data_IF_000308823848
#
_entry.id   IF_000308823848
#
_cell.length_a   1.000
_cell.length_b   1.000
_cell.length_c   1.000
_cell.angle_alpha   90.00
_cell.angle_beta   90.00
_cell.angle_gamma   90.00
#
_symmetry.space_group_name_H-M   'P 1'
#
loop_
_entity.id
_entity.type
_entity.pdbx_description
1 polymer ?
#
# COMPACT_ATOMS: atom_id res chain seq x y z
N UNK A 1 12.22 -22.20 -29.61
CA UNK A 1 12.46 -21.42 -28.09
C UNK A 1 11.93 -20.45 -27.80
N UNK A 2 11.26 -19.85 -27.01
CA UNK A 2 10.63 -18.72 -26.82
C UNK A 2 11.39 -17.58 -27.25
N UNK A 3 11.07 -16.58 -27.59
CA UNK A 3 12.27 -15.51 -27.79
C UNK A 3 11.83 -14.18 -26.67
N UNK A 4 11.03 -14.10 -26.28
CA UNK A 4 10.98 -13.27 -24.96
C UNK A 4 11.48 -13.45 -23.84
N UNK A 5 12.13 -12.32 -23.26
CA UNK A 5 13.20 -12.55 -22.33
C UNK A 5 12.62 -11.14 -21.24
N UNK A 6 12.38 -11.47 -20.09
CA UNK A 6 12.76 -10.28 -18.98
C UNK A 6 13.58 -9.24 -18.57
N UNK A 7 14.57 -9.00 -19.41
CA UNK A 7 15.74 -8.14 -19.52
C UNK A 7 15.92 -6.95 -19.35
N UNK A 8 14.76 -6.35 -19.86
CA UNK A 8 14.26 -5.03 -19.76
C UNK A 8 13.71 -4.54 -18.48
N UNK A 9 13.24 -5.39 -17.77
CA UNK A 9 12.31 -5.17 -16.14
C UNK A 9 13.30 -4.21 -15.45
N UNK A 10 14.39 -4.99 -14.79
CA UNK A 10 14.62 -4.49 -13.99
C UNK A 10 14.80 -2.72 -13.81
N UNK A 11 15.08 -2.39 -15.39
CA UNK A 11 15.35 -0.81 -15.51
C UNK A 11 13.69 -0.31 -15.67
N UNK A 12 13.11 -0.83 -16.37
CA UNK A 12 11.60 -0.13 -15.89
C UNK A 12 10.94 -0.39 -14.76
N UNK A 13 11.15 -0.83 -13.69
CA UNK A 13 10.67 -1.48 -13.09
C UNK A 13 11.48 -0.29 -12.22
N UNK A 14 12.44 0.13 -12.24
CA UNK A 14 13.19 1.08 -11.51
C UNK A 14 12.73 2.77 -11.87
N UNK A 15 11.97 2.36 -12.70
CA UNK A 15 11.41 4.25 -13.59
C UNK A 15 10.25 4.03 -12.62
N UNK A 16 9.64 3.26 -12.49
CA UNK A 16 7.89 2.94 -11.59
C UNK A 16 8.39 3.09 -10.44
N UNK A 17 9.56 3.05 -9.54
CA UNK A 17 9.93 2.90 -8.06
C UNK A 17 10.27 1.73 -7.21
N UNK A 18 10.09 0.87 -8.54
CA UNK A 18 9.80 -0.69 -7.45
C UNK A 18 11.70 -1.10 -7.66
N UNK A 19 12.11 -1.06 -6.01
CA UNK A 19 13.16 -2.17 -6.15
C UNK A 19 13.48 -3.58 -6.66
N UNK A 20 13.96 -3.84 -7.09
CA UNK A 20 14.53 -5.42 -7.64
C UNK A 20 15.12 -6.02 -7.40
N UNK A 21 15.80 -6.82 -6.59
CA UNK A 21 16.64 -7.75 -6.11
C UNK A 21 17.36 -8.61 -7.55
N UNK A 22 18.05 -9.04 -7.72
CA UNK A 22 18.67 -9.66 -9.11
C UNK A 22 19.96 -10.43 -8.20
N UNK A 23 19.04 -12.30 -8.45
CA UNK A 23 19.24 -13.39 -7.89
C UNK A 23 20.59 -13.68 -9.29
N UNK A 24 22.18 -14.09 -8.79
CA UNK A 24 22.69 -14.34 -9.38
C UNK A 24 23.00 -15.56 -10.92
N UNK A 25 22.92 -14.71 -12.49
CA UNK A 25 22.77 -15.85 -13.71
C UNK A 25 21.35 -15.32 -13.72
N UNK A 26 20.29 -14.80 -12.76
CA UNK A 26 19.12 -14.77 -13.29
C UNK A 26 18.76 -14.30 -15.15
N UNK A 27 20.23 -13.32 -15.73
CA UNK A 27 20.05 -12.98 -17.07
C UNK A 27 19.46 -14.51 -18.06
N UNK A 28 20.47 -15.41 -17.59
CA UNK A 28 20.64 -16.44 -18.33
C UNK A 28 19.50 -17.76 -17.99
N UNK A 29 18.90 -17.57 -17.14
CA UNK A 29 17.94 -18.72 -16.28
C UNK A 29 16.97 -18.88 -17.42
N UNK A 30 16.79 -20.03 -17.60
CA UNK A 30 15.62 -20.18 -17.81
C UNK A 30 14.57 -21.84 -18.07
N UNK A 31 14.18 -22.41 -18.60
CA UNK A 31 13.43 -23.73 -18.75
C UNK A 31 14.34 -24.27 -19.98
N UNK A 32 14.10 -25.44 -20.26
CA UNK A 32 14.58 -25.93 -21.87
C UNK A 32 14.12 -25.35 -22.99
N UNK A 33 13.30 -24.77 -23.07
CA UNK A 33 12.75 -23.76 -23.83
C UNK A 33 13.28 -22.79 -24.07
N UNK A 34 13.78 -22.08 -23.25
CA UNK A 34 14.62 -20.55 -23.68
C UNK A 34 13.61 -19.75 -22.77
N UNK A 35 13.15 -18.59 -23.62
CA UNK A 35 12.35 -16.96 -23.23
C UNK A 35 10.82 -17.81 -23.18
N UNK A 36 10.09 -16.92 -23.37
CA UNK A 36 8.44 -17.13 -23.89
C UNK A 36 8.44 -17.21 -24.47
N UNK A 37 7.53 -17.79 -25.10
CA UNK A 37 6.85 -17.97 -26.66
C UNK A 37 5.84 -16.47 -26.53
N UNK A 38 5.14 -16.09 -25.59
CA UNK A 38 5.00 -14.66 -25.35
C UNK A 38 4.44 -14.12 -24.24
N UNK A 39 4.55 -12.68 -23.71
CA UNK A 39 4.19 -12.54 -22.50
C UNK A 39 2.87 -12.31 -22.60
N UNK A 40 1.69 -12.77 -22.32
CA UNK A 40 0.71 -12.78 -22.66
C UNK A 40 -0.28 -12.85 -21.30
N UNK A 41 0.36 -12.67 -19.80
CA UNK A 41 -0.02 -12.75 -18.81
C UNK A 41 1.00 -12.67 -17.39
N UNK A 42 0.39 -12.92 -15.98
CA UNK A 42 0.75 -12.62 -15.38
C UNK A 42 0.53 -13.72 -14.10
N UNK A 43 0.80 -14.68 -13.65
CA UNK A 43 0.41 -15.33 -12.95
C UNK A 43 0.96 -15.26 -11.70
N UNK A 44 -0.11 -15.16 -10.79
CA UNK A 44 0.46 -14.96 -9.27
C UNK A 44 0.31 -16.58 -8.40
N UNK A 45 1.31 -17.09 -7.59
CA UNK A 45 1.33 -18.18 -6.87
C UNK A 45 1.51 -17.42 -5.40
N UNK A 46 1.26 -18.55 -4.71
CA UNK A 46 1.92 -18.64 -3.23
C UNK A 46 2.69 -19.56 -3.14
N UNK A 47 4.30 -19.66 -1.98
CA UNK A 47 5.25 -20.80 -2.19
C UNK A 47 4.15 -22.31 -1.33
N UNK A 48 3.48 -22.13 -0.85
CA UNK A 48 2.99 -23.09 0.58
C UNK A 48 4.04 -23.45 1.72
N UNK A 49 5.25 -22.23 1.63
CA UNK A 49 6.10 -22.25 2.89
C UNK A 49 5.46 -22.14 3.95
N UNK A 50 5.85 -22.90 5.21
CA UNK A 50 5.39 -22.14 6.65
C UNK A 50 5.83 -20.95 6.97
N UNK A 51 5.22 -20.08 8.16
CA UNK A 51 5.94 -19.06 8.91
C UNK A 51 7.24 -18.91 9.11
N UNK A 52 7.35 -20.20 9.81
CA UNK A 52 8.74 -20.19 10.31
C UNK A 52 9.57 -20.87 9.35
N UNK A 53 9.58 -20.69 7.76
CA UNK A 53 10.89 -20.88 6.68
C UNK A 53 11.28 -19.06 6.93
N UNK A 54 12.71 -19.20 7.17
CA UNK A 54 13.25 -17.57 7.24
C UNK A 54 12.81 -17.30 5.15
N UNK A 55 12.37 -16.25 5.27
CA UNK A 55 11.96 -15.22 3.57
C UNK A 55 12.90 -15.09 3.63
N UNK A 56 14.08 -14.28 4.09
CA UNK A 56 14.78 -13.80 4.24
C UNK A 56 16.44 -14.26 4.18
N UNK A 57 16.22 -15.88 4.22
CA UNK A 57 17.30 -17.07 3.46
C UNK A 57 16.91 -16.76 2.12
N UNK A 58 17.51 -15.70 1.01
CA UNK A 58 17.52 -16.20 -0.35
C UNK A 58 18.49 -17.80 -0.75
N UNK A 59 19.38 -18.20 0.13
CA UNK A 59 19.75 -19.59 0.20
C UNK A 59 19.07 -20.60 -0.06
N UNK A 60 18.07 -20.75 0.68
CA UNK A 60 16.84 -21.76 0.77
C UNK A 60 16.23 -22.24 0.09
N UNK A 61 15.10 -20.57 -0.35
CA UNK A 61 14.12 -21.01 -1.13
C UNK A 61 14.23 -20.56 -2.60
N UNK A 62 14.81 -19.33 -2.59
CA UNK A 62 15.63 -18.80 -4.63
C UNK A 62 16.36 -19.82 -4.57
N UNK A 63 17.70 -20.82 -3.68
CA UNK A 63 18.45 -21.46 -4.46
C UNK A 63 17.58 -22.85 -4.87
N UNK A 64 16.40 -23.17 -3.85
CA UNK A 64 15.70 -24.42 -4.24
C UNK A 64 14.88 -24.46 -5.71
N UNK A 65 14.43 -23.31 -5.95
CA UNK A 65 13.40 -22.51 -7.12
C UNK A 65 14.48 -22.22 -8.30
N UNK A 66 15.99 -21.99 -7.91
CA UNK A 66 16.53 -21.77 -9.34
C UNK A 66 17.71 -22.49 -9.38
N UNK A 67 18.46 -23.14 -8.73
CA UNK A 67 19.82 -23.64 -8.52
C UNK A 67 19.26 -25.36 -7.87
N UNK A 68 18.73 -25.70 -7.49
CA UNK A 68 18.90 -27.24 -6.58
C UNK A 68 17.44 -28.12 -7.26
N UNK A 69 16.43 -27.44 -7.33
CA UNK A 69 15.00 -27.96 -7.94
C UNK A 69 15.73 -28.83 -9.02
N UNK A 70 15.16 -29.97 -9.28
CA UNK A 70 15.02 -31.25 -10.56
C UNK A 70 13.77 -30.10 -11.73
N UNK A 71 13.13 -29.86 -11.26
CA UNK A 71 12.18 -28.76 -12.12
C UNK A 71 12.53 -27.16 -12.27
N UNK A 72 13.97 -26.97 -11.69
CA UNK A 72 14.24 -25.91 -12.50
C UNK A 72 14.13 -25.26 -13.70
N UNK A 73 14.23 -23.79 -13.90
CA UNK A 73 13.69 -22.23 -12.69
C UNK A 73 12.16 -22.63 -12.65
N UNK A 74 11.92 -22.22 -11.24
CA UNK A 74 10.70 -22.30 -10.62
C UNK A 74 10.37 -20.79 -10.53
N UNK A 75 9.78 -20.20 -11.17
CA UNK A 75 9.00 -18.73 -10.92
C UNK A 75 10.31 -17.58 -11.67
N UNK A 76 9.75 -16.74 -12.06
CA UNK A 76 10.51 -15.46 -12.49
C UNK A 76 10.90 -15.04 -11.32
N UNK A 77 9.88 -14.29 -10.19
CA UNK A 77 10.26 -13.96 -9.27
C UNK A 77 9.88 -14.49 -7.95
N UNK A 78 10.32 -14.26 -7.09
CA UNK A 78 10.37 -14.19 -5.61
C UNK A 78 10.08 -12.73 -5.00
N UNK A 79 8.81 -13.42 -4.32
CA UNK A 79 8.17 -11.71 -3.29
C UNK A 79 8.22 -12.78 -1.60
N UNK A 80 9.28 -11.99 -0.87
CA UNK A 80 9.16 -12.28 0.54
C UNK A 80 8.08 -11.35 1.50
N UNK A 81 7.79 -12.01 2.47
CA UNK A 81 6.97 -11.29 3.32
C UNK A 81 7.07 -9.98 4.05
N UNK A 82 8.74 -9.52 3.87
CA UNK A 82 9.08 -8.67 3.87
C UNK A 82 8.85 -7.61 2.65
N UNK A 83 7.98 -7.75 1.49
CA UNK A 83 8.11 -7.07 0.65
C UNK A 83 9.27 -7.01 -0.23
N UNK A 84 10.30 -7.16 -0.06
CA UNK A 84 11.66 -7.94 -1.00
C UNK A 84 11.54 -8.22 -2.44
N UNK A 85 11.31 -8.14 -3.36
CA UNK A 85 11.11 -8.63 -4.40
C UNK A 85 12.39 -9.55 -5.17
N UNK A 86 12.81 -10.30 -5.76
CA UNK A 86 14.08 -10.45 -6.47
C UNK A 86 13.37 -11.39 -8.02
N UNK A 87 14.19 -10.83 -8.51
CA UNK A 87 13.91 -11.40 -10.23
C UNK A 87 15.03 -12.70 -10.19
N UNK A 88 15.03 -13.73 -10.73
CA UNK A 88 15.19 -14.63 -11.05
C UNK A 88 15.26 -15.59 -12.17
N UNK A 89 14.53 -15.58 -13.00
CA UNK A 89 14.79 -16.08 -14.26
C UNK A 89 14.04 -14.99 -15.46
N UNK A 90 14.81 -14.73 -16.26
CA UNK A 90 14.83 -13.82 -17.11
C UNK A 90 13.67 -14.61 -18.54
N UNK A 91 14.17 -15.89 -18.73
CA UNK A 91 13.01 -16.73 -19.46
C UNK A 91 11.51 -17.99 -19.02
N UNK A 92 11.44 -18.19 -19.77
CA UNK A 92 10.52 -19.12 -19.23
C UNK A 92 10.86 -20.04 -17.94
N UNK A 93 9.83 -20.03 -17.15
CA UNK A 93 9.66 -20.83 -15.72
C UNK A 93 8.93 -22.06 -15.37
N UNK A 94 9.31 -23.19 -15.29
CA UNK A 94 8.28 -24.55 -14.74
C UNK A 94 7.46 -24.55 -13.79
N UNK A 95 5.90 -23.46 -13.45
CA UNK A 95 5.56 -22.87 -12.77
C UNK A 95 4.11 -23.48 -12.72
N UNK A 96 3.22 -23.22 -14.02
CA UNK A 96 2.19 -23.36 -14.07
C UNK A 96 1.58 -24.84 -14.24
N UNK A 97 2.70 -25.62 -14.70
CA UNK A 97 2.25 -26.82 -15.00
C UNK A 97 0.72 -27.49 -16.16
N UNK A 98 -0.17 -28.43 -15.82
CA UNK A 98 -0.93 -28.68 -16.17
C UNK A 98 -2.19 -27.81 -15.63
N UNK A 99 -2.63 -27.48 -16.90
CA UNK A 99 -4.00 -26.27 -16.73
C UNK A 99 -4.30 -25.71 -18.11
N UNK A 100 -5.57 -24.64 -18.16
CA UNK A 100 -6.06 -24.29 -19.29
C UNK A 100 -6.58 -24.82 -20.01
N UNK A 101 -7.41 -24.95 -21.23
CA UNK A 101 -6.81 -23.52 -21.69
C UNK A 101 -7.63 -22.09 -21.20
N UNK A 102 -6.66 -21.04 -21.64
CA UNK A 102 -7.14 -19.77 -20.55
C UNK A 102 -7.11 -18.59 -21.97
N UNK A 103 -8.24 -17.59 -21.82
CA UNK A 103 -8.19 -16.65 -22.54
C UNK A 103 -7.35 -15.81 -21.95
N UNK A 104 -6.94 -14.66 -22.89
CA UNK A 104 -6.51 -13.16 -22.42
C UNK A 104 -6.49 -12.30 -23.47
N UNK A 105 -6.29 -11.16 -23.41
CA UNK A 105 -6.45 -9.94 -24.53
C UNK A 105 -5.79 -10.32 -25.56
N UNK A 106 -4.87 -11.04 -25.61
CA UNK A 106 -3.90 -11.74 -26.82
C UNK A 106 -4.22 -12.69 -27.54
N UNK A 107 -5.40 -13.36 -27.02
CA UNK A 107 -6.02 -14.68 -27.31
C UNK A 107 -5.75 -15.91 -26.24
N UNK A 108 -5.95 -16.94 -26.39
CA UNK A 108 -5.82 -18.33 -25.84
C UNK A 108 -4.32 -18.81 -25.37
N UNK A 109 -4.29 -18.99 -24.06
CA UNK A 109 -3.28 -19.91 -24.04
C UNK A 109 -3.66 -21.36 -24.36
N UNK A 110 -2.80 -22.13 -24.91
CA UNK A 110 -3.22 -23.61 -24.89
C UNK A 110 -3.48 -24.30 -23.86
N UNK A 111 -3.95 -25.62 -23.68
CA UNK A 111 -4.17 -26.03 -22.46
C UNK A 111 -2.67 -26.53 -22.17
N UNK A 112 -1.73 -26.73 -20.98
CA UNK A 112 -0.30 -27.14 -20.66
C UNK A 112 0.19 -26.40 -21.15
N UNK A 113 0.44 -24.96 -21.78
CA UNK A 113 1.17 -23.81 -22.30
C UNK A 113 1.90 -23.09 -21.14
N UNK A 114 0.58 -22.99 -19.91
CA UNK A 114 1.12 -22.14 -19.19
C UNK A 114 2.18 -21.39 -18.99
N UNK A 115 3.21 -22.43 -18.91
CA UNK A 115 4.70 -22.00 -18.68
C UNK A 115 5.69 -21.58 -19.72
N UNK A 116 4.85 -21.00 -21.14
CA UNK A 116 5.52 -20.62 -21.88
C UNK A 116 5.28 -18.85 -22.21
N UNK A 117 4.28 -19.18 -21.59
CA UNK A 117 3.11 -17.46 -21.79
C UNK A 117 2.90 -17.03 -20.41
N UNK A 118 3.06 -17.22 -19.18
CA UNK A 118 2.50 -16.17 -18.10
C UNK A 118 3.96 -15.82 -17.36
N UNK A 119 4.02 -14.59 -17.13
CA UNK A 119 5.03 -14.86 -16.01
C UNK A 119 4.78 -15.06 -15.13
N UNK A 120 5.57 -16.21 -14.12
CA UNK A 120 5.47 -16.47 -12.73
C UNK A 120 6.17 -15.39 -11.92
N UNK A 121 4.53 -15.57 -10.57
CA UNK A 121 5.22 -14.85 -9.28
C UNK A 121 5.30 -15.75 -7.92
N UNK A 122 6.02 -16.43 -7.39
CA UNK A 122 5.84 -16.85 -6.21
C UNK A 122 6.30 -16.13 -5.00
N UNK A 123 4.87 -16.05 -4.07
CA UNK A 123 5.17 -15.34 -2.98
C UNK A 123 5.23 -15.97 -1.80
N UNK A 124 5.95 -15.67 -0.46
CA UNK A 124 6.32 -16.70 0.63
C UNK A 124 4.69 -16.34 1.46
N UNK A 125 4.37 -17.79 1.44
CA UNK A 125 3.18 -17.83 2.24
C UNK A 125 2.45 -19.49 2.25
N UNK A 126 2.24 -19.79 3.29
CA UNK A 126 1.30 -20.89 3.25
C UNK A 126 0.04 -20.98 2.66
N UNK A 127 -0.66 -20.03 2.56
CA UNK A 127 -1.95 -20.03 2.30
C UNK A 127 -3.16 -21.10 2.94
N UNK A 128 -2.45 -21.74 4.10
CA UNK A 128 -3.90 -21.82 4.81
C UNK A 128 -4.30 -21.54 5.82
N UNK A 129 -3.67 -20.07 6.53
CA UNK A 129 -4.32 -19.41 7.50
C UNK A 129 -3.16 -18.32 7.74
N UNK A 130 -2.22 -18.53 7.24
CA UNK A 130 -1.10 -17.42 7.14
C UNK A 130 -1.46 -15.87 6.82
N UNK A 131 -1.59 -14.98 7.92
CA UNK A 131 -1.39 -13.35 7.43
C UNK A 131 -0.98 -13.21 6.33
N UNK A 132 -1.20 -12.53 5.33
CA UNK A 132 -0.35 -12.10 4.49
C UNK A 132 -0.19 -10.66 5.08
N UNK A 133 1.29 -9.75 4.93
CA UNK A 133 1.65 -8.65 5.42
C UNK A 133 1.34 -7.83 4.48
N UNK A 134 0.50 -6.66 5.42
CA UNK A 134 0.91 -5.16 3.83
C UNK A 134 1.27 -5.44 3.40
N UNK A 135 2.75 -5.03 4.08
CA UNK A 135 3.96 -4.43 2.88
C UNK A 135 4.28 -5.32 2.16
N UNK A 136 3.74 -7.02 2.46
CA UNK A 136 4.29 -8.15 1.12
C UNK A 136 3.01 -7.95 0.00
N UNK A 137 1.60 -7.32 0.46
CA UNK A 137 0.08 -7.11 -0.27
C UNK A 137 0.52 -6.47 -1.54
N UNK A 138 1.50 -5.26 -1.04
CA UNK A 138 1.41 -3.74 -1.56
C UNK A 138 2.87 -3.99 -2.48
N UNK A 139 3.79 -4.61 -2.03
CA UNK A 139 4.82 -5.06 -3.42
C UNK A 139 4.04 -6.02 -4.23
N UNK A 140 3.40 -6.95 -4.19
CA UNK A 140 2.86 -7.64 -5.04
C UNK A 140 1.85 -7.10 -5.89
N UNK A 141 1.12 -6.00 -5.21
CA UNK A 141 0.08 -5.24 -6.00
C UNK A 141 0.61 -4.35 -7.02
N UNK A 142 2.18 -3.62 -6.73
CA UNK A 142 2.92 -2.90 -7.05
C UNK A 142 3.91 -3.40 -8.31
N UNK A 143 4.10 -4.68 -7.68
CA UNK A 143 5.15 -5.54 -9.48
C UNK A 143 3.76 -6.15 -10.10
N UNK A 144 3.03 -6.63 -9.78
CA UNK A 144 2.04 -7.20 -11.26
C UNK A 144 1.37 -5.82 -11.79
N UNK A 145 1.18 -5.00 -11.05
CA UNK A 145 0.74 -3.27 -12.32
C UNK A 145 2.08 -2.94 -12.98
N UNK A 146 3.38 -2.81 -12.51
CA UNK A 146 4.45 -2.69 -13.12
C UNK A 146 4.36 -3.88 -14.53
N UNK A 147 4.38 -4.76 -14.18
CA UNK A 147 4.10 -6.29 -15.14
C UNK A 147 3.53 -5.76 -16.32
N UNK A 148 2.38 -5.63 -15.62
CA UNK A 148 1.32 -4.89 -17.05
C UNK A 148 1.53 -4.11 -17.76
N UNK A 149 2.02 -2.95 -16.89
CA UNK A 149 2.32 -1.67 -17.75
C UNK A 149 3.16 -1.42 -18.69
N UNK A 150 4.45 -2.48 -18.41
CA UNK A 150 5.82 -2.41 -19.25
C UNK A 150 5.78 -3.58 -20.59
N UNK A 151 4.60 -4.11 -19.91
CA UNK A 151 4.24 -5.68 -21.28
C UNK A 151 3.27 -5.10 -21.89
N UNK A 152 2.67 -4.22 -21.44
CA UNK A 152 1.46 -3.59 -22.34
C UNK A 152 -0.11 -5.39 -22.08
N UNK A 153 -0.06 -5.38 -20.84
CA UNK A 153 -1.15 -6.18 -20.22
C UNK A 153 -2.22 -6.16 -19.69
N UNK A 154 -3.53 -6.76 -20.02
CA UNK A 154 -4.72 -5.65 -19.92
C UNK A 154 -4.95 -6.41 -18.29
N UNK A 155 -4.80 -5.64 -17.26
CA UNK A 155 -5.03 -6.06 -16.22
C UNK A 155 -6.32 -7.20 -15.68
N UNK A 156 -7.46 -6.89 -16.20
CA UNK A 156 -8.75 -7.53 -16.35
C UNK A 156 -8.99 -8.70 -16.76
N UNK A 157 -7.70 -9.11 -17.55
CA UNK A 157 -8.14 -10.24 -18.48
C UNK A 157 -6.69 -11.27 -18.11
N UNK A 158 -5.42 -10.31 -18.36
CA UNK A 158 -3.92 -11.30 -18.38
C UNK A 158 -3.44 -11.56 -16.78
N UNK A 159 -3.95 -10.93 -15.66
CA UNK A 159 -3.69 -10.86 -14.49
C UNK A 159 -4.34 -12.86 -14.08
N UNK A 160 -3.39 -13.77 -13.56
CA UNK A 160 -4.45 -14.75 -13.31
C UNK A 160 -4.06 -15.29 -11.88
N UNK A 161 -4.54 -16.33 -11.89
CA UNK A 161 -3.99 -16.80 -10.44
C UNK A 161 -3.50 -18.67 -10.34
N UNK A 162 -3.00 -19.25 -10.10
CA UNK A 162 -2.19 -20.54 -10.12
C UNK A 162 -3.69 -21.72 -10.52
N UNK A 163 -4.71 -21.16 -9.34
CA UNK A 163 -5.63 -21.76 -9.61
C UNK A 163 -6.89 -21.77 -10.38
N UNK A 164 -7.03 -20.09 -10.98
CA UNK A 164 -7.52 -20.20 -12.47
C UNK A 164 -7.14 -20.85 -13.16
N UNK A 165 -5.97 -21.04 -13.82
CA UNK A 165 -5.20 -21.57 -14.28
C UNK A 165 -5.32 -23.34 -14.32
N UNK A 166 -5.58 -24.06 -13.07
CA UNK A 166 -5.40 -25.09 -13.07
C UNK A 166 -6.46 -25.60 -11.67
N UNK A 167 -7.81 -25.06 -11.83
CA UNK A 167 -8.85 -24.62 -10.85
C UNK A 167 -9.08 -26.25 -10.00
N UNK A 168 -8.29 -27.65 -10.69
CA UNK A 168 -8.83 -29.11 -9.76
C UNK A 168 -7.83 -29.09 -9.37
N UNK A 169 -6.52 -28.51 -8.85
CA UNK A 169 -4.96 -28.97 -8.99
C UNK A 169 -4.42 -27.95 -7.66
N UNK A 170 -5.09 -26.72 -8.06
CA UNK A 170 -4.34 -25.53 -7.11
C UNK A 170 -5.45 -24.61 -6.31
N UNK A 171 -5.17 -24.27 -5.10
CA UNK A 171 -5.93 -23.65 -4.58
C UNK A 171 -5.33 -21.47 -4.43
N UNK A 172 -4.26 -21.67 -5.21
CA UNK A 172 -3.20 -20.34 -4.78
C UNK A 172 -3.53 -19.09 -5.86
N UNK A 173 -3.25 -18.23 -5.32
CA UNK A 173 -2.64 -17.58 -3.95
C UNK A 173 -4.28 -17.69 -3.23
N UNK A 174 -3.63 -17.68 -2.01
CA UNK A 174 -5.08 -17.96 -0.81
C UNK A 174 -4.40 -17.84 0.17
N UNK A 175 -5.62 -17.53 1.58
CA UNK A 175 -4.92 -17.32 3.12
C UNK A 175 -5.44 -15.68 3.17
N UNK A 176 -5.46 -14.87 4.14
CA UNK A 176 -6.17 -14.10 4.84
C UNK A 176 -5.09 -12.57 4.50
N UNK A 177 -5.99 -11.75 3.79
CA UNK A 177 -5.13 -10.37 3.59
C UNK A 177 -5.99 -9.75 4.08
N UNK A 178 -5.57 -9.12 5.35
CA UNK A 178 -6.54 -8.07 6.03
C UNK A 178 -6.24 -6.68 5.71
N UNK A 179 -5.55 -6.38 5.45
CA UNK A 179 -5.30 -5.08 4.70
C UNK A 179 -5.80 -4.74 3.53
N UNK A 180 -6.27 -5.85 2.58
CA UNK A 180 -7.22 -5.86 1.66
C UNK A 180 -8.33 -7.13 1.32
N UNK A 181 -9.24 -6.46 2.12
CA UNK A 181 -10.25 -7.89 2.61
C UNK A 181 -11.22 -8.22 1.71
N UNK A 182 -10.76 -7.45 0.51
CA UNK A 182 -11.83 -7.80 -0.98
C UNK A 182 -10.83 -9.14 -1.70
N UNK A 183 -9.92 -9.21 -0.79
CA UNK A 183 -8.70 -10.71 -1.94
C UNK A 183 -9.11 -12.28 -1.49
N UNK A 184 -8.94 -12.00 -0.27
CA UNK A 184 -8.76 -13.10 1.14
C UNK A 184 -9.81 -13.31 2.02
N UNK A 185 -9.96 -11.81 2.29
CA UNK A 185 -10.56 -11.77 3.71
C UNK A 185 -9.89 -11.52 4.65
N UNK A 186 -10.10 -11.40 6.19
CA UNK A 186 -9.75 -11.38 7.07
C UNK A 186 -9.11 -12.51 7.59
N UNK A 187 -9.45 -13.41 7.42
CA UNK A 187 -9.04 -14.66 8.26
C UNK A 187 -9.27 -16.27 7.48
N UNK A 188 -8.67 -17.38 7.85
CA UNK A 188 -9.00 -18.39 6.74
C UNK A 188 -8.01 -18.58 5.37
N UNK A 189 -8.32 -19.45 5.16
CA UNK A 189 -7.42 -20.36 3.66
C UNK A 189 -7.64 -20.53 2.48
N UNK A 190 -8.57 -19.57 2.07
CA UNK A 190 -9.79 -19.79 1.08
C UNK A 190 -8.53 -19.26 0.27
N UNK A 191 -8.86 -19.38 -1.50
CA UNK A 191 -8.33 -18.71 -2.79
C UNK A 191 -8.85 -17.16 -2.86
N UNK A 192 -8.22 -16.40 -3.27
CA UNK A 192 -8.36 -14.91 -3.59
C UNK A 192 -9.47 -15.24 -4.18
N UNK A 193 -9.80 -13.78 -4.52
CA UNK A 193 -11.21 -13.41 -5.58
C UNK A 193 -10.24 -12.53 -6.38
N UNK A 194 -10.25 -13.16 -7.90
CA UNK A 194 -9.91 -12.77 -8.87
C UNK A 194 -9.95 -11.43 -9.24
N UNK A 195 -11.26 -11.31 -9.46
CA UNK A 195 -11.99 -9.81 -10.11
C UNK A 195 -11.83 -8.84 -8.89
N UNK A 196 -11.16 -8.62 -7.66
CA UNK A 196 -11.29 -7.93 -6.65
C UNK A 196 -9.27 -7.51 -6.98
N UNK A 197 -8.63 -8.78 -6.90
CA UNK A 197 -7.16 -8.35 -7.42
C UNK A 197 -7.01 -7.17 -8.69
N UNK A 198 -7.75 -8.00 -10.06
CA UNK A 198 -7.66 -7.35 -11.16
C UNK A 198 -7.97 -5.96 -10.74
N UNK A 199 -9.33 -5.90 -10.24
CA UNK A 199 -9.34 -4.11 -10.42
C UNK A 199 -8.76 -3.17 -9.43
N UNK A 200 -7.73 -3.94 -8.32
CA UNK A 200 -6.97 -3.02 -8.05
C UNK A 200 -5.75 -3.02 -8.88
N UNK A 201 -4.99 -4.04 -9.50
CA UNK A 201 -3.96 -3.61 -10.33
C UNK A 201 -4.61 -2.82 -11.31
N UNK A 202 -5.58 -2.28 -12.01
CA UNK A 202 -6.17 -2.19 -13.07
C UNK A 202 -5.93 -0.41 -12.43
N UNK A 203 -6.13 -0.08 -11.30
CA UNK A 203 -6.34 1.05 -10.48
C UNK A 203 -5.12 1.64 -10.14
N UNK A 204 -3.95 0.27 -9.84
CA UNK A 204 -2.79 1.03 -9.10
C UNK A 204 -2.55 2.16 -9.35
N UNK A 205 -2.34 2.56 -10.72
CA UNK A 205 -1.71 3.89 -11.59
C UNK A 205 -2.19 5.12 -11.48
N UNK A 206 -3.81 4.80 -11.08
CA UNK A 206 -4.83 5.95 -11.08
C UNK A 206 -5.16 6.18 -9.89
N UNK A 207 -4.88 5.49 -8.35
CA UNK A 207 -5.01 5.34 -7.58
C UNK A 207 -4.09 6.35 -7.19
N UNK A 208 -4.46 7.96 -5.89
CA UNK A 208 -3.27 8.51 -5.18
C UNK A 208 -2.37 7.91 -5.07
N UNK A 209 -1.37 7.76 -5.16
CA UNK A 209 0.33 7.18 -4.66
C UNK A 209 0.23 6.97 -2.87
N UNK A 210 -0.64 6.56 -1.95
CA UNK A 210 -0.11 6.07 -1.09
C UNK A 210 1.30 5.73 -1.14
N UNK A 211 2.03 5.81 -0.07
CA UNK A 211 3.54 5.19 0.14
C UNK A 211 2.66 4.60 0.94
N UNK A 212 3.64 3.24 0.66
CA UNK A 212 2.83 1.91 2.06
C UNK A 212 2.75 2.72 3.32
N UNK A 213 1.99 2.86 3.39
CA UNK A 213 1.32 3.22 5.23
C UNK A 213 1.39 2.17 5.45
N UNK A 214 2.46 2.22 6.51
CA UNK A 214 2.84 1.63 7.94
C UNK A 214 1.24 1.63 8.72
N UNK A 215 0.33 1.14 9.01
CA UNK A 215 -0.75 1.29 9.88
C UNK A 215 0.24 1.58 11.56
N UNK A 216 1.50 2.13 11.39
CA UNK A 216 1.53 2.37 12.50
C UNK A 216 1.81 3.65 12.82
N UNK A 217 1.50 4.52 11.57
CA UNK A 217 1.64 6.48 11.70
C UNK A 217 0.97 6.90 12.10
N UNK A 218 -0.44 6.86 11.94
CA UNK A 218 -1.51 7.28 12.67
C UNK A 218 -1.97 6.60 14.27
N UNK A 219 -1.64 7.47 15.33
CA UNK A 219 -1.84 7.28 16.74
C UNK A 219 -3.10 7.94 16.59
N UNK A 220 -4.19 6.86 17.76
CA UNK A 220 -5.22 7.07 18.05
C UNK A 220 -5.32 7.38 19.08
N UNK A 221 -6.47 8.63 19.92
CA UNK A 221 -6.19 9.17 21.30
C UNK A 221 -7.87 8.68 21.85
N UNK A 222 -8.24 9.04 22.87
CA UNK A 222 -9.24 9.44 23.52
C UNK A 222 -9.36 10.89 23.12
N UNK A 223 -10.74 11.47 22.56
CA UNK A 223 -10.85 13.27 22.45
C UNK A 223 -10.03 13.79 23.98
N UNK A 224 -8.93 14.29 23.28
CA UNK A 224 -8.46 15.00 24.62
C UNK A 224 -8.81 16.73 24.13
N UNK A 225 -9.90 17.50 24.88
CA UNK A 225 -9.87 19.06 24.68
C UNK A 225 -8.16 19.72 24.63
N UNK A 226 -7.74 20.30 23.83
CA UNK A 226 -6.52 21.12 23.84
C UNK A 226 -6.93 22.54 24.16
N UNK A 227 -7.82 22.91 23.17
CA UNK A 227 -8.03 24.23 23.27
C UNK A 227 -9.67 24.62 23.96
N UNK A 228 -10.13 25.35 24.94
CA UNK A 228 -11.65 25.93 25.03
C UNK A 228 -11.38 27.58 25.02
N UNK A 229 -11.05 28.45 24.30
CA UNK A 229 -11.47 29.58 24.25
C UNK A 229 -12.66 30.28 25.16
N UNK A 230 -13.08 29.48 26.43
CA UNK A 230 -14.45 30.37 26.90
C UNK A 230 -13.48 30.22 28.70
N UNK A 231 -12.99 28.94 28.77
CA UNK A 231 -12.71 28.59 30.00
C UNK A 231 -10.81 28.16 30.19
N UNK A 232 -9.98 28.17 28.84
CA UNK A 232 -8.61 27.61 28.81
C UNK A 232 -8.79 26.11 29.32
N UNK A 233 -7.56 25.61 28.73
CA UNK A 233 -7.34 24.21 28.93
C UNK A 233 -5.72 24.21 29.73
N UNK A 234 -5.60 23.16 30.61
CA UNK A 234 -4.36 23.18 30.97
C UNK A 234 -2.86 23.54 29.86
N UNK A 235 -3.35 22.81 28.49
CA UNK A 235 -2.11 22.62 27.76
C UNK A 235 -2.27 24.28 26.88
N UNK A 236 -3.30 24.99 26.57
CA UNK A 236 -3.58 26.01 26.08
C UNK A 236 -4.53 26.91 26.85
N UNK A 237 -3.61 27.91 27.36
CA UNK A 237 -4.49 28.38 28.78
C UNK A 237 -5.20 30.01 28.50
N UNK A 238 -5.59 29.79 27.08
CA UNK A 238 -6.41 30.88 26.70
C UNK A 238 -7.54 30.84 26.60
N UNK A 239 -8.16 31.57 27.64
CA UNK A 239 -10.19 32.03 27.75
C UNK A 239 -10.75 32.79 27.63
N UNK A 240 -10.47 33.85 26.28
CA UNK A 240 -11.24 34.97 25.98
C UNK A 240 -11.38 34.82 24.42
N UNK A 241 -12.36 34.73 23.99
CA UNK A 241 -12.73 35.06 22.78
C UNK A 241 -11.80 35.81 21.24
N UNK A 242 -11.50 34.89 20.59
CA UNK A 242 -10.76 35.45 19.33
C UNK A 242 -11.11 36.48 18.79
N UNK A 243 -10.59 37.70 18.56
CA UNK A 243 -10.60 38.61 17.57
C UNK A 243 -9.79 39.33 16.78
N UNK A 244 -9.65 38.53 15.62
CA UNK A 244 -8.44 39.52 14.70
C UNK A 244 -7.15 38.72 15.42
N UNK A 245 -7.27 37.61 15.94
CA UNK A 245 -6.02 36.34 16.70
C UNK A 245 -5.81 35.79 16.32
N UNK A 246 -4.31 35.52 16.12
CA UNK A 246 -3.45 34.22 16.31
C UNK A 246 -3.25 33.57 17.43
N UNK A 247 -3.59 32.39 17.88
CA UNK A 247 -3.13 31.69 18.70
C UNK A 247 -2.28 30.53 18.18
N UNK A 248 -0.77 30.33 19.15
CA UNK A 248 -0.19 29.24 18.56
C UNK A 248 -0.78 27.76 19.93
N UNK A 249 -1.02 26.89 19.36
CA UNK A 249 -1.81 25.57 19.97
C UNK A 249 -0.47 25.06 20.25
N UNK A 250 -0.63 23.74 21.24
CA UNK A 250 0.37 23.08 21.73
C UNK A 250 -0.86 21.58 21.65
N UNK A 251 -0.42 20.82 21.08
CA UNK A 251 -1.44 19.40 20.95
C UNK A 251 -0.62 18.85 22.22
N UNK A 252 -1.46 17.56 22.16
CA UNK A 252 -1.21 16.59 23.48
C UNK A 252 -0.78 15.57 22.70
N UNK A 253 0.45 14.64 22.95
CA UNK A 253 1.20 14.04 22.63
C UNK A 253 1.44 12.21 23.51
N UNK A 254 0.64 12.35 24.81
CA UNK A 254 1.10 11.47 25.33
C UNK A 254 2.11 11.01 26.09
N UNK A 255 3.28 11.88 26.14
CA UNK A 255 4.90 11.79 25.88
C UNK A 255 5.19 12.57 25.02
N UNK A 256 6.57 12.37 24.91
CA UNK A 256 7.25 13.20 23.75
C UNK A 256 7.19 13.62 22.24
N UNK A 257 7.03 14.86 21.97
CA UNK A 257 6.09 15.18 20.08
C UNK A 257 7.34 14.06 19.16
N UNK A 258 7.84 13.34 19.51
CA UNK A 258 8.67 12.87 18.74
C UNK A 258 8.25 11.74 17.09
N UNK A 259 8.88 12.91 15.98
CA UNK A 259 8.34 12.37 14.86
C UNK A 259 6.56 12.80 14.36
N UNK A 260 6.13 14.01 15.45
CA UNK A 260 5.07 14.11 14.82
C UNK A 260 4.83 15.11 13.67
N UNK A 261 4.12 15.04 12.79
CA UNK A 261 3.75 15.94 11.10
C UNK A 261 2.25 16.68 11.56
N UNK A 262 1.95 16.05 11.78
CA UNK A 262 0.08 16.35 11.52
C UNK A 262 -0.49 15.92 13.08
N UNK A 263 -1.72 16.86 13.16
CA UNK A 263 -2.42 16.42 14.02
C UNK A 263 -4.47 16.38 13.12
N UNK A 264 -4.77 15.22 14.20
CA UNK A 264 -6.93 15.47 13.79
C UNK A 264 -7.26 15.92 14.99
N UNK A 265 -8.31 16.96 14.29
CA UNK A 265 -8.91 17.63 15.16
C UNK A 265 -10.28 17.53 14.83
N UNK A 266 -11.52 17.42 16.21
CA UNK A 266 -12.65 18.01 15.93
C UNK A 266 -12.78 19.57 16.50
N UNK A 267 -13.21 20.27 15.66
CA UNK A 267 -13.38 21.85 16.02
C UNK A 267 -14.65 22.01 16.02
N UNK A 268 -15.02 22.81 17.28
CA UNK A 268 -16.55 23.45 16.92
C UNK A 268 -15.92 24.81 17.06
N UNK A 269 -16.60 25.56 16.31
CA UNK A 269 -16.72 26.92 16.33
C UNK A 269 -18.10 27.66 16.54
N UNK A 270 -18.57 28.78 17.53
CA UNK A 270 -19.29 29.71 18.02
C UNK A 270 -19.16 31.03 17.55
N UNK A 271 -20.27 31.54 16.98
CA UNK A 271 -19.89 33.36 16.89
C UNK A 271 -21.26 34.17 16.99
N UNK A 272 -21.29 35.37 17.26
CA UNK A 272 -22.20 36.15 17.02
C UNK A 272 -22.35 36.57 15.43
N UNK A 273 -21.20 36.66 15.09
CA UNK A 273 -21.07 37.25 13.79
C UNK A 273 -20.45 35.95 13.01
N UNK A 274 -21.27 36.28 11.23
CA UNK A 274 -20.63 35.08 10.10
C UNK A 274 -18.77 35.42 9.85
N UNK A 275 -18.45 34.47 9.93
CA UNK A 275 -16.72 34.34 9.92
C UNK A 275 -16.18 33.12 9.60
N UNK A 276 -14.69 32.92 9.82
CA UNK A 276 -13.92 31.41 9.72
C UNK A 276 -12.83 31.13 10.38
N UNK A 277 -12.82 30.27 10.55
CA UNK A 277 -10.96 29.74 11.07
C UNK A 277 -10.46 28.92 10.55
N UNK A 278 -9.17 29.31 10.42
CA UNK A 278 -7.77 29.19 9.71
C UNK A 278 -6.88 27.86 10.86
N UNK A 279 -6.60 26.74 10.10
CA UNK A 279 -5.33 25.73 11.06
C UNK A 279 -4.16 25.80 9.77
N UNK A 280 -3.02 26.24 10.51
CA UNK A 280 -1.66 26.17 9.99
C UNK A 280 -0.60 25.58 10.63
N UNK A 281 0.45 25.40 10.26
CA UNK A 281 1.67 25.08 10.89
C UNK A 281 2.39 25.95 11.29
N UNK A 282 1.87 27.51 11.15
CA UNK A 282 2.67 28.53 11.40
C UNK A 282 3.94 29.10 11.11
N UNK A 283 4.21 27.92 10.08
CA UNK A 283 5.71 28.65 9.32
C UNK A 283 5.85 29.35 8.01
N UNK A 284 4.44 29.40 7.37
CA UNK A 284 4.34 29.96 6.34
C UNK A 284 3.02 31.22 6.85
N UNK A 285 2.70 32.24 5.72
CA UNK A 285 1.66 32.67 6.34
C UNK A 285 0.37 32.04 5.96
N UNK A 286 -0.70 32.44 6.73
CA UNK A 286 -2.07 32.06 7.10
C UNK A 286 -2.13 31.53 5.61
N UNK A 287 -2.91 30.48 5.10
CA UNK A 287 -4.11 29.80 4.11
C UNK A 287 -4.87 30.90 4.31
N UNK A 288 -4.93 31.20 3.03
CA UNK A 288 -6.74 31.86 2.47
C UNK A 288 -7.78 30.93 2.23
N UNK A 289 -7.35 29.89 1.87
CA UNK A 289 -8.70 29.13 2.70
C UNK A 289 -9.39 28.80 4.06
N UNK A 290 -10.25 28.91 3.94
CA UNK A 290 -11.33 28.46 5.51
C UNK A 290 -11.29 26.61 6.13
N UNK A 291 -11.13 26.64 7.37
CA UNK A 291 -10.77 24.99 7.32
C UNK A 291 -12.53 25.01 8.07
N UNK A 292 -12.90 26.23 8.25
CA UNK A 292 -14.28 26.18 8.93
C UNK A 292 -15.34 27.67 8.98
N UNK A 293 -16.60 27.26 8.12
CA UNK A 293 -17.19 28.04 8.49
C UNK A 293 -18.09 28.93 9.71
N UNK A 294 -18.53 29.35 9.80
CA UNK A 294 -19.67 29.66 11.17
C UNK A 294 -20.81 30.94 10.78
N UNK A 295 -21.60 30.77 11.44
CA UNK A 295 -22.84 32.07 10.98
C UNK A 295 -23.16 32.13 12.65
N UNK A 296 -24.03 33.20 12.22
CA UNK A 296 -24.64 33.94 13.61
C UNK A 296 -25.56 32.88 14.30
N UNK A 297 -25.69 32.04 15.48
CA UNK A 297 -26.60 31.67 16.43
C UNK A 297 -26.24 29.56 15.65
N UNK A 298 -25.18 29.65 14.95
CA UNK A 298 -24.82 28.44 14.29
C UNK A 298 -23.88 27.71 15.40
N UNK A 299 -23.98 26.80 15.57
CA UNK A 299 -22.70 25.61 16.52
C UNK A 299 -22.14 25.04 15.09
N UNK A 300 -20.92 25.43 14.66
CA UNK A 300 -20.47 24.98 13.67
C UNK A 300 -19.41 24.01 14.13
N UNK A 301 -19.60 22.97 13.45
CA UNK A 301 -18.67 22.03 13.70
C UNK A 301 -17.41 20.99 12.57
N UNK A 302 -16.68 20.48 12.26
CA UNK A 302 -15.86 19.82 11.73
C UNK A 302 -14.54 18.86 12.37
N UNK A 303 -14.38 18.46 11.37
CA UNK A 303 -12.80 17.29 11.23
C UNK A 303 -12.05 17.84 10.54
N UNK A 304 -10.32 17.98 10.93
CA UNK A 304 -9.29 19.01 10.25
C UNK A 304 -8.39 18.23 10.43
N UNK A 305 -7.69 17.72 9.51
CA UNK A 305 -6.22 17.30 9.59
C UNK A 305 -5.25 19.45 9.36
N UNK A 306 -4.57 18.81 11.07
CA UNK A 306 -3.84 20.40 10.89
C UNK A 306 -1.73 19.99 10.93
N UNK A 307 -1.24 20.11 9.87
CA UNK A 307 0.01 20.53 9.70
C UNK A 307 0.55 21.05 11.00
N UNK A 308 1.70 19.96 11.62
CA UNK A 308 2.79 20.83 12.52
C UNK A 308 4.16 21.41 12.12
N UNK A 309 4.40 22.60 13.36
CA UNK A 309 5.30 22.68 13.05
C UNK A 309 6.64 22.36 13.26
N UNK A 310 8.00 22.49 12.34
CA UNK A 310 8.74 21.60 12.29
C UNK A 310 10.33 22.37 13.72
N UNK A 311 9.15 22.37 14.86
CA UNK A 311 9.67 22.86 16.19
C UNK A 311 10.01 21.73 17.07
N UNK A 312 10.08 21.77 17.90
CA UNK A 312 10.76 20.94 19.24
C UNK A 312 9.02 20.37 20.00
N UNK A 313 7.98 21.85 20.29
CA UNK A 313 6.84 21.37 20.53
C UNK A 313 5.90 20.66 19.33
N UNK A 314 6.00 21.05 18.54
CA UNK A 314 4.98 20.53 17.02
C UNK A 314 4.05 21.17 17.27
N UNK A 315 3.82 22.58 17.43
CA UNK A 315 3.21 23.64 17.74
C UNK A 315 2.12 23.47 16.20
N UNK A 316 0.92 24.02 16.38
CA UNK A 316 -0.14 24.29 15.02
C UNK A 316 -0.63 26.40 15.70
N UNK A 317 -0.91 26.51 14.39
CA UNK A 317 -1.68 28.33 14.78
C UNK A 317 -3.01 27.85 13.99
N UNK A 318 -4.17 28.83 14.85
CA UNK A 318 -5.28 29.38 14.70
C UNK A 318 -5.42 30.61 14.55
N UNK A 319 -6.40 30.93 13.64
CA UNK A 319 -6.45 32.82 12.98
C UNK A 319 -8.38 32.55 12.66
N UNK A 320 -8.66 33.45 13.55
CA UNK A 320 -9.97 34.17 13.14
C UNK A 320 -10.21 35.43 13.04
N UNK A 321 -10.47 36.22 11.50
CA UNK A 321 -10.84 37.81 11.36
C UNK A 321 -11.65 37.99 12.67
N UNK A 322 -12.61 37.26 12.68
CA UNK A 322 -13.40 37.69 13.28
C UNK A 322 -14.16 37.57 14.59
N UNK A 323 -15.01 37.87 15.93
CA UNK A 323 -14.87 37.49 17.24
C UNK A 323 -15.71 36.38 17.45
N UNK A 324 -15.13 35.08 17.74
CA UNK A 324 -15.55 34.00 18.16
C UNK A 324 -14.94 32.83 19.01
N UNK A 325 -15.71 31.94 19.45
CA UNK A 325 -14.93 30.90 20.64
C UNK A 325 -15.06 29.96 19.64
N UNK A 326 -13.91 29.35 19.59
CA UNK A 326 -13.64 27.95 19.43
C UNK A 326 -13.09 26.79 20.67
N UNK A 327 -13.70 25.58 20.10
CA UNK A 327 -13.57 24.70 20.65
C UNK A 327 -12.52 23.50 20.07
N UNK A 328 -11.52 22.87 20.50
CA UNK A 328 -10.43 21.81 19.47
C UNK A 328 -10.35 20.60 20.70
N UNK A 329 -11.02 19.27 20.01
CA UNK A 329 -10.58 18.15 20.81
C UNK A 329 -9.81 17.41 19.92
N UNK A 330 -8.33 16.77 20.30
CA UNK A 330 -7.54 16.10 19.31
C UNK A 330 -8.50 14.85 19.72
N UNK A 331 -7.89 14.43 18.55
CA UNK A 331 -8.36 12.26 18.23
C UNK A 331 -7.35 11.94 17.74
N UNK A 332 -6.35 12.47 17.70
CA UNK A 332 -4.92 11.45 16.78
C UNK A 332 -3.98 12.32 16.59
N UNK A 333 -3.16 11.61 15.99
CA UNK A 333 -1.84 12.23 15.29
C UNK A 333 -0.85 11.47 14.20
N UNK A 334 -0.53 12.21 13.14
CA UNK A 334 0.70 11.22 12.49
C UNK A 334 1.54 11.33 13.11
N UNK A 335 2.87 10.42 13.02
CA UNK A 335 4.05 10.02 12.87
C UNK A 335 4.89 9.91 11.64
N UNK A 336 5.81 10.43 11.11
CA UNK A 336 6.72 10.03 9.95
C UNK A 336 5.69 10.48 8.72
N UNK A 337 5.50 11.45 8.10
CA UNK A 337 5.01 11.66 6.56
C UNK A 337 5.00 13.40 6.04
#
# INVERSE_FOLDING_TARGET
>A
MGAYWLHNFPAEAAKRGLKIELYPGWELRSRSTGGLDGIWGVCMHHTASPPSTNPNDPANRMYHMWQSSDVKPIGNFYLSRDGTITLGAAGAANTQGAGGPLPTSRGTVPLDAGNRYYIAIEAANNGIGEIWPEIQIEAYLKLVWALCDVYDLEPLTDVIFHQTWAPNRKIDPAGPTPSRPSWGGTSGGKTWNLSAVRSDVANYGTLPTYPPSTMSDFKITNPVRIVDTREGTSFNPHKTELNNTILTIKPHYYGAPQGANGVILNVTAVSSVAGYVVFWDGVKEAPLASNISFNPGVVSNTMVWVPTAPNTEKTFKVYTPQRGHVIIDQVGWFVNG
#
